data_IF_258243179849
#
_entry.id   IF_258243179849
#
_cell.length_a   1.000
_cell.length_b   1.000
_cell.length_c   1.000
_cell.angle_alpha   90.00
_cell.angle_beta   90.00
_cell.angle_gamma   90.00
#
_symmetry.space_group_name_H-M   'P 1'
#
loop_
_entity.id
_entity.type
_entity.pdbx_description
1 polymer ?
#
# COMPACT_ATOMS: atom_id res chain seq x y z
N UNK A 1 6.59 -25.93 28.12
CA UNK A 1 7.43 -24.82 28.72
C UNK A 1 8.54 -25.05 28.86
N UNK A 2 9.45 -25.42 28.53
CA UNK A 2 11.12 -25.50 28.60
C UNK A 2 11.45 -25.42 27.73
N UNK A 3 11.53 -25.28 26.61
CA UNK A 3 12.12 -24.39 25.11
C UNK A 3 12.13 -23.09 25.47
N UNK A 4 11.24 -21.95 26.14
CA UNK A 4 11.54 -20.90 25.69
C UNK A 4 12.85 -20.05 26.54
N UNK A 5 13.18 -21.13 27.56
CA UNK A 5 13.83 -20.68 28.78
C UNK A 5 14.95 -20.58 28.57
N UNK A 6 15.94 -21.49 27.38
CA UNK A 6 17.04 -21.58 26.78
C UNK A 6 17.32 -20.84 26.04
N UNK A 7 16.41 -19.96 25.13
CA UNK A 7 16.10 -19.01 23.95
C UNK A 7 16.90 -17.66 24.36
N UNK A 8 16.11 -17.04 25.65
CA UNK A 8 16.74 -16.02 26.12
C UNK A 8 18.36 -16.20 26.61
N UNK A 9 18.68 -17.08 26.92
CA UNK A 9 20.28 -17.21 28.44
C UNK A 9 21.26 -17.36 26.20
N UNK A 10 20.96 -17.71 25.76
CA UNK A 10 21.57 -17.42 24.64
C UNK A 10 21.42 -15.95 23.75
N UNK A 11 20.99 -15.63 24.04
CA UNK A 11 20.36 -13.91 23.94
C UNK A 11 21.63 -13.10 24.43
N UNK A 12 22.12 -13.49 25.71
CA UNK A 12 23.18 -12.93 26.60
C UNK A 12 24.82 -12.57 25.95
N UNK A 13 25.34 -13.55 24.90
CA UNK A 13 26.57 -14.08 24.39
C UNK A 13 26.80 -13.02 23.17
N UNK A 14 26.07 -12.83 22.14
CA UNK A 14 26.18 -12.43 20.95
C UNK A 14 25.83 -10.82 21.16
N UNK A 15 26.29 -10.16 20.01
CA UNK A 15 26.09 -9.03 19.80
C UNK A 15 24.49 -8.20 19.61
N UNK A 16 23.89 -7.44 20.29
CA UNK A 16 22.73 -7.00 20.27
C UNK A 16 22.23 -6.89 18.55
N UNK A 17 23.27 -6.45 17.77
CA UNK A 17 23.23 -6.50 16.17
C UNK A 17 22.68 -7.69 15.65
N UNK A 18 23.10 -8.71 15.86
CA UNK A 18 22.72 -9.67 15.45
C UNK A 18 21.50 -10.56 15.69
N UNK A 19 21.03 -10.85 16.78
CA UNK A 19 19.93 -11.01 17.32
C UNK A 19 18.46 -10.57 16.56
N UNK A 20 18.34 -8.98 16.15
CA UNK A 20 17.43 -8.64 15.77
C UNK A 20 17.59 -7.67 14.50
N UNK A 21 18.30 -8.87 13.91
CA UNK A 21 18.62 -8.97 12.23
C UNK A 21 17.53 -9.94 11.46
N UNK A 22 17.11 -11.06 12.03
CA UNK A 22 16.67 -11.87 11.30
C UNK A 22 15.38 -11.98 11.04
N UNK A 23 14.73 -11.03 11.30
CA UNK A 23 12.98 -11.29 11.45
C UNK A 23 12.15 -10.42 10.76
N UNK A 24 12.71 -9.18 10.60
CA UNK A 24 11.73 -7.63 10.23
C UNK A 24 12.48 -6.78 9.47
N UNK A 25 12.73 -7.00 8.18
CA UNK A 25 12.95 -6.07 7.42
C UNK A 25 12.35 -4.68 6.76
N UNK A 26 12.48 -3.49 7.78
CA UNK A 26 11.56 -2.54 7.66
C UNK A 26 11.50 -1.60 6.66
N UNK A 27 12.20 -1.51 5.74
CA UNK A 27 12.16 -1.68 4.02
C UNK A 27 10.55 -2.83 3.67
N UNK A 28 10.85 -3.56 3.72
CA UNK A 28 9.45 -4.55 3.25
C UNK A 28 8.27 -4.25 3.70
N UNK A 29 8.12 -4.35 5.21
CA UNK A 29 6.66 -3.50 6.18
C UNK A 29 6.68 -2.54 5.42
N UNK A 30 7.30 -1.19 5.12
CA UNK A 30 6.64 -0.64 4.70
C UNK A 30 6.42 -0.23 3.30
N UNK A 31 7.10 -1.11 2.23
CA UNK A 31 6.49 -1.59 0.97
C UNK A 31 5.87 -2.39 1.01
N UNK A 32 4.81 -3.28 2.03
CA UNK A 32 3.76 -4.01 2.15
C UNK A 32 2.49 -2.90 2.81
N UNK A 33 3.00 -2.09 3.40
CA UNK A 33 1.91 -1.18 3.73
C UNK A 33 1.50 -0.05 2.45
N UNK A 34 2.41 0.48 1.97
CA UNK A 34 2.06 1.24 0.83
C UNK A 34 1.33 0.15 -0.46
N UNK A 35 1.92 -0.98 -0.45
CA UNK A 35 1.18 -1.87 -1.39
C UNK A 35 -0.23 -2.30 -1.65
N UNK A 36 -0.73 -2.44 0.22
CA UNK A 36 -1.98 -2.38 1.49
C UNK A 36 -2.83 -0.91 0.94
N UNK A 37 -2.35 0.35 1.28
CA UNK A 37 -2.77 1.59 0.65
C UNK A 37 -3.19 1.52 -0.50
N UNK A 38 -2.46 1.08 -1.50
CA UNK A 38 -2.87 1.35 -3.27
C UNK A 38 -3.83 0.36 -3.08
N UNK A 39 -3.94 -0.40 -2.64
CA UNK A 39 -5.30 -1.37 -2.80
C UNK A 39 -6.40 -1.08 -2.45
N UNK A 40 -6.18 -0.07 -1.22
CA UNK A 40 -7.25 0.51 -0.83
C UNK A 40 -8.25 1.27 -1.19
N UNK A 41 -7.35 2.47 -1.94
CA UNK A 41 -7.43 3.37 -3.12
C UNK A 41 -8.42 2.56 -4.10
N UNK A 42 -7.58 1.59 -4.83
CA UNK A 42 -8.45 0.99 -5.82
C UNK A 42 -9.25 0.30 -5.58
N UNK A 43 -9.91 -0.55 -4.35
CA UNK A 43 -11.45 -0.61 -3.76
C UNK A 43 -12.21 0.50 -3.78
N UNK A 44 -11.78 1.58 -3.10
CA UNK A 44 -12.72 2.91 -3.31
C UNK A 44 -13.26 3.64 -4.39
N UNK A 45 -12.25 3.75 -5.69
CA UNK A 45 -12.36 3.72 -6.58
C UNK A 45 -13.28 2.83 -7.70
N UNK A 46 -13.30 1.25 -7.33
CA UNK A 46 -13.99 0.16 -7.81
C UNK A 46 -15.85 0.94 -7.12
N UNK A 47 -15.24 0.68 -6.13
CA UNK A 47 -17.13 1.14 -5.01
C UNK A 47 -17.45 2.38 -6.10
N UNK A 48 -16.49 3.11 -6.30
CA UNK A 48 -17.02 4.48 -7.16
C UNK A 48 -17.74 4.43 -8.48
N UNK A 49 -17.35 3.60 -9.66
CA UNK A 49 -17.16 3.51 -10.90
C UNK A 49 -18.66 2.11 -11.20
N UNK A 50 -18.46 1.28 -10.13
CA UNK A 50 -19.18 -0.38 -10.63
C UNK A 50 -20.64 -0.15 -9.78
N UNK A 51 -20.82 0.63 -8.18
CA UNK A 51 -21.97 0.51 -8.11
C UNK A 51 -23.06 1.96 -7.92
N UNK A 52 -24.13 1.66 -8.75
CA UNK A 52 -24.66 2.68 -9.06
C UNK A 52 -25.89 3.05 -8.06
N UNK A 53 -26.46 1.68 -7.27
CA UNK A 53 -26.96 2.04 -5.92
C UNK A 53 -26.51 3.05 -5.10
N UNK A 54 -26.46 4.12 -5.02
CA UNK A 54 -26.07 5.35 -3.95
C UNK A 54 -26.51 4.49 -2.08
N UNK A 55 -26.94 3.77 -1.77
CA UNK A 55 -27.07 3.12 -0.89
C UNK A 55 -26.21 1.67 -0.58
N UNK A 56 -25.84 0.97 -1.35
CA UNK A 56 -24.93 -0.26 -1.38
C UNK A 56 -23.38 0.48 -1.61
N UNK A 57 -23.37 1.73 -2.12
CA UNK A 57 -22.22 2.32 -2.88
C UNK A 57 -22.04 3.05 -0.80
N UNK A 58 -22.41 4.09 -0.49
CA UNK A 58 -22.52 4.23 1.34
C UNK A 58 -22.31 3.29 2.22
N UNK A 59 -22.78 2.48 1.74
CA UNK A 59 -22.37 1.06 2.66
C UNK A 59 -21.17 0.62 2.87
N UNK A 60 -20.77 0.35 1.35
CA UNK A 60 -19.40 -0.34 1.22
C UNK A 60 -18.12 0.81 1.44
N UNK A 61 -18.24 1.87 1.31
CA UNK A 61 -17.38 2.89 1.74
C UNK A 61 -17.51 3.49 2.97
N UNK A 62 -18.54 3.54 3.95
CA UNK A 62 -18.45 3.38 5.29
C UNK A 62 -17.32 1.97 6.04
N UNK A 63 -17.66 0.67 5.42
CA UNK A 63 -17.01 -0.30 5.77
C UNK A 63 -15.66 -0.17 5.00
N UNK A 64 -15.14 -0.24 4.15
CA UNK A 64 -14.05 0.23 3.56
C UNK A 64 -12.84 1.47 4.60
N UNK A 65 -13.95 2.28 4.51
CA UNK A 65 -13.01 3.55 5.77
C UNK A 65 -13.03 2.65 7.19
N UNK A 66 -13.56 1.93 7.69
CA UNK A 66 -13.40 1.08 9.03
C UNK A 66 -12.42 -0.03 9.05
N UNK A 67 -12.43 -0.91 8.04
CA UNK A 67 -11.13 -1.18 7.36
C UNK A 67 -9.94 -0.95 6.90
N UNK A 68 -9.88 0.11 6.40
CA UNK A 68 -8.70 1.14 6.45
C UNK A 68 -8.05 1.96 7.84
N UNK A 69 -9.18 2.29 8.66
CA UNK A 69 -8.88 2.61 10.32
C UNK A 69 -8.47 1.41 10.96
N UNK A 70 -8.95 0.13 11.11
CA UNK A 70 -8.08 -0.82 11.76
C UNK A 70 -6.91 -1.54 11.53
N UNK A 71 -6.36 -1.27 9.59
CA UNK A 71 -5.38 -1.59 9.58
C UNK A 71 -4.20 -0.77 9.74
N UNK A 72 -4.60 0.60 9.68
CA UNK A 72 -3.92 2.01 10.06
C UNK A 72 -3.40 1.81 11.64
N UNK A 73 -4.34 1.59 12.36
CA UNK A 73 -3.84 1.21 13.66
C UNK A 73 -3.41 0.06 14.00
N UNK A 74 -3.76 -1.09 13.67
CA UNK A 74 -2.45 -2.64 13.72
C UNK A 74 -1.49 -1.97 13.28
N UNK A 75 -1.27 -1.12 12.00
CA UNK A 75 0.16 -0.81 11.76
C UNK A 75 0.99 -0.14 13.03
N UNK A 76 0.41 1.31 13.03
CA UNK A 76 0.64 2.05 14.03
C UNK A 76 1.25 1.28 15.42
N UNK A 77 0.30 0.38 16.09
CA UNK A 77 0.81 -0.37 16.90
C UNK A 77 2.18 -1.26 16.88
N UNK A 78 2.17 -1.81 15.53
CA UNK A 78 3.57 -2.19 15.71
C UNK A 78 4.95 -1.59 15.49
N UNK A 79 4.68 -0.71 14.70
CA UNK A 79 5.56 0.47 14.88
C UNK A 79 5.95 0.92 16.45
N UNK A 80 4.83 1.34 17.15
CA UNK A 80 4.92 1.56 18.40
C UNK A 80 5.42 0.66 19.30
N UNK A 81 5.55 -0.75 19.30
CA UNK A 81 6.20 -2.03 19.45
C UNK A 81 7.16 -1.84 19.56
N UNK A 82 7.83 -1.83 18.11
CA UNK A 82 9.11 -1.91 18.12
C UNK A 82 9.67 -0.76 18.49
N UNK A 83 9.23 0.47 18.26
CA UNK A 83 10.21 1.79 19.00
C UNK A 83 10.46 1.11 20.54
N UNK A 84 8.99 0.97 21.37
CA UNK A 84 9.27 1.22 23.09
C UNK A 84 10.43 -0.22 23.22
N UNK A 85 10.23 -1.53 22.20
CA UNK A 85 11.38 -2.41 22.90
C UNK A 85 12.84 -1.76 22.19
N UNK A 86 13.22 -1.09 21.23
CA UNK A 86 14.59 -0.60 20.94
C UNK A 86 14.67 0.46 22.08
N UNK A 87 13.86 1.57 22.52
CA UNK A 87 14.05 2.11 23.54
C UNK A 87 14.49 1.78 25.07
N UNK A 88 13.73 0.71 25.24
CA UNK A 88 13.87 -0.17 26.68
C UNK A 88 15.10 -0.83 26.27
N UNK A 89 15.71 -1.35 25.35
CA UNK A 89 17.12 -1.88 24.86
C UNK A 89 17.98 -1.17 25.50
N UNK A 90 17.84 0.07 24.75
CA UNK A 90 19.10 1.19 25.40
C UNK A 90 19.13 1.87 26.34
N UNK A 91 17.49 2.27 26.90
CA UNK A 91 17.59 2.52 28.51
C UNK A 91 18.44 1.32 29.32
N UNK A 92 18.21 -0.06 29.35
CA UNK A 92 18.92 -0.96 29.82
C UNK A 92 20.33 -0.58 29.66
N UNK A 93 20.45 -1.04 28.68
CA UNK A 93 22.60 -0.71 28.41
C UNK A 93 22.94 0.47 28.60
N UNK A 94 22.32 1.38 29.01
CA UNK A 94 22.97 2.72 30.01
C UNK A 94 23.09 2.62 31.49
N UNK A 95 22.14 2.00 31.70
CA UNK A 95 21.94 1.58 33.22
C UNK A 95 22.97 0.80 33.32
N UNK A 96 22.87 -0.79 32.46
CA UNK A 96 24.37 -1.49 32.52
C UNK A 96 25.85 -0.32 32.94
N UNK A 97 25.70 0.52 32.06
CA UNK A 97 26.78 0.86 31.99
C UNK A 97 27.26 2.00 33.08
N UNK A 98 26.46 2.34 33.69
CA UNK A 98 26.43 3.17 34.92
C UNK A 98 26.64 2.33 36.11
N UNK A 99 25.84 1.50 36.29
CA UNK A 99 25.99 0.11 37.24
C UNK A 99 27.50 -0.22 37.27
N UNK A 100 28.02 -0.96 36.09
CA UNK A 100 29.45 -1.18 36.17
C UNK A 100 30.36 -0.06 36.71
N UNK A 101 29.88 1.36 36.27
CA UNK A 101 30.99 2.37 37.25
C UNK A 101 31.38 2.34 38.49
N UNK A 102 29.74 2.29 38.82
CA UNK A 102 29.52 2.15 40.35
C UNK A 102 29.84 0.63 40.97
N UNK A 103 29.39 -0.11 40.59
CA UNK A 103 29.67 -1.43 41.14
C UNK A 103 30.87 -2.38 40.09
N UNK A 104 31.84 -2.03 40.16
CA UNK A 104 33.02 -2.96 39.35
C UNK A 104 33.21 -3.96 39.97
N UNK A 105 32.71 -5.08 40.59
CA UNK A 105 33.04 -5.99 41.19
C UNK A 105 31.59 -6.67 41.00
N UNK A 106 30.18 -6.05 40.33
CA UNK A 106 29.35 -6.78 40.58
C UNK A 106 28.78 -6.44 39.17
N UNK A 107 29.34 -6.57 38.11
CA UNK A 107 28.81 -6.23 36.48
C UNK A 107 28.19 -6.02 36.25
N UNK A 108 26.69 -7.30 36.58
CA UNK A 108 25.57 -7.69 36.05
C UNK A 108 24.78 -6.64 36.67
N UNK A 109 24.68 -6.69 38.28
CA UNK A 109 23.92 -5.97 39.37
C UNK A 109 22.39 -6.79 39.35
N UNK A 110 21.29 -6.20 39.41
CA UNK A 110 19.85 -6.84 40.08
C UNK A 110 19.25 -6.83 39.14
N UNK A 111 18.58 -8.70 38.68
CA UNK A 111 18.10 -8.42 37.39
C UNK A 111 16.65 -8.07 37.57
N UNK A 112 16.25 -8.05 38.66
CA UNK A 112 14.77 -7.06 39.27
C UNK A 112 14.88 -5.68 38.42
N UNK A 113 15.92 -5.13 38.99
CA UNK A 113 16.27 -3.74 38.43
C UNK A 113 15.98 -3.81 37.21
N UNK A 114 17.19 -4.48 36.69
CA UNK A 114 16.96 -4.11 35.16
C UNK A 114 15.66 -4.56 34.20
N UNK A 115 14.57 -5.59 34.88
CA UNK A 115 13.67 -6.05 34.19
C UNK A 115 12.25 -5.06 34.41
N UNK A 116 12.74 -3.91 35.56
CA UNK A 116 12.06 -2.60 36.39
C UNK A 116 11.90 -1.84 35.19
N UNK A 117 13.07 -1.36 34.92
CA UNK A 117 14.01 -0.50 33.66
C UNK A 117 13.35 -0.97 32.60
N UNK A 118 13.43 -2.05 31.84
CA UNK A 118 12.73 -2.36 30.75
C UNK A 118 11.26 -2.34 31.00
N UNK A 119 10.64 -2.69 31.43
CA UNK A 119 9.02 -2.56 31.84
C UNK A 119 8.62 -1.07 31.73
N UNK A 120 9.55 -0.41 32.67
CA UNK A 120 8.97 1.23 32.82
C UNK A 120 9.24 2.15 31.32
N UNK A 121 10.33 2.02 30.63
CA UNK A 121 10.81 2.69 29.75
C UNK A 121 10.16 2.21 28.34
N UNK A 122 9.77 0.77 28.44
CA UNK A 122 8.63 0.45 27.70
C UNK A 122 7.14 0.90 27.49
N UNK A 123 6.82 0.97 28.69
CA UNK A 123 5.32 1.63 29.22
C UNK A 123 5.23 3.16 28.46
N UNK A 124 6.24 3.73 29.08
CA UNK A 124 6.62 4.84 28.97
C UNK A 124 6.55 6.17 27.62
N UNK A 125 7.16 4.86 26.63
CA UNK A 125 7.37 5.07 25.01
C UNK A 125 5.89 4.80 24.81
N UNK A 126 5.20 3.10 24.71
CA UNK A 126 3.80 3.25 24.70
C UNK A 126 2.72 4.34 25.08
N UNK A 127 2.89 4.93 25.96
CA UNK A 127 1.99 5.86 26.34
C UNK A 127 2.12 7.12 25.47
N UNK A 128 3.14 7.56 25.62
CA UNK A 128 3.29 9.03 24.57
C UNK A 128 3.18 9.02 23.20
N UNK A 129 3.41 7.73 22.55
CA UNK A 129 3.23 7.20 21.74
C UNK A 129 1.60 7.32 20.84
N UNK A 130 0.73 6.66 21.92
CA UNK A 130 -0.55 6.74 21.99
C UNK A 130 -1.15 8.12 21.95
N UNK A 131 -0.62 9.13 22.72
CA UNK A 131 -0.94 10.17 22.50
C UNK A 131 -1.10 10.88 20.91
N UNK A 132 0.12 10.58 20.76
CA UNK A 132 0.38 11.71 19.40
C UNK A 132 -0.13 10.55 18.23
N UNK A 133 -0.37 9.42 18.15
CA UNK A 133 -1.13 8.67 17.24
C UNK A 133 -2.20 8.95 17.14
N UNK A 134 -3.52 9.11 17.92
CA UNK A 134 -4.35 9.71 18.23
C UNK A 134 -4.69 10.62 17.27
N UNK A 135 -3.60 11.92 17.30
CA UNK A 135 -4.27 13.24 15.85
C UNK A 135 -3.19 12.93 14.96
N UNK A 136 -2.55 11.30 14.64
CA UNK A 136 -2.31 11.42 13.39
C UNK A 136 -2.90 10.70 12.86
N UNK A 137 -3.89 9.72 13.06
CA UNK A 137 -4.74 8.92 12.40
C UNK A 137 -6.04 9.81 11.94
N UNK A 138 -6.26 10.97 12.18
CA UNK A 138 -7.61 11.60 12.04
C UNK A 138 -6.74 12.90 10.81
N UNK A 139 -5.33 12.56 10.49
CA UNK A 139 -4.72 13.82 9.31
C UNK A 139 -4.48 12.62 8.32
N UNK A 140 -4.47 11.35 8.21
CA UNK A 140 -4.21 10.14 7.52
C UNK A 140 -5.12 10.24 6.14
N UNK A 141 -4.16 10.53 5.31
CA UNK A 141 -4.15 10.92 3.63
C UNK A 141 -5.64 10.36 2.66
N UNK A 142 -5.60 8.61 3.43
CA UNK A 142 -6.12 7.82 2.83
C UNK A 142 -7.82 7.78 3.52
N UNK A 143 -7.83 7.92 4.81
CA UNK A 143 -9.34 8.48 5.49
C UNK A 143 -9.74 9.35 4.76
N UNK A 144 -9.23 10.67 4.57
CA UNK A 144 -9.53 11.89 4.40
C UNK A 144 -9.92 11.82 3.00
N UNK A 145 -9.55 10.72 2.00
CA UNK A 145 -9.86 10.54 0.69
C UNK A 145 -10.99 10.07 0.79
N UNK A 146 -11.33 8.68 1.60
CA UNK A 146 -12.66 7.99 1.39
C UNK A 146 -13.66 8.76 2.49
N UNK A 147 -13.34 9.45 3.35
CA UNK A 147 -14.25 10.48 3.61
C UNK A 147 -14.98 11.37 2.93
N UNK A 148 -13.97 12.00 1.87
CA UNK A 148 -14.79 12.82 0.82
C UNK A 148 -15.55 12.10 -0.22
N UNK A 149 -15.59 10.87 -0.36
CA UNK A 149 -16.03 9.53 -1.26
C UNK A 149 -17.61 9.92 -0.53
N UNK A 150 -17.30 9.55 0.49
CA UNK A 150 -18.39 9.58 1.57
C UNK A 150 -19.42 10.53 1.46
N UNK A 151 -18.52 11.67 1.45
CA UNK A 151 -19.52 12.86 1.16
C UNK A 151 -20.59 13.01 0.16
N UNK A 152 -19.60 12.91 -1.07
CA UNK A 152 -19.85 12.57 -2.22
C UNK A 152 -20.91 12.05 -2.52
N UNK A 153 -20.94 10.54 -2.17
CA UNK A 153 -22.44 9.36 -1.93
C UNK A 153 -23.85 10.09 -1.03
N UNK A 154 -23.56 10.89 -0.31
CA UNK A 154 -23.90 11.29 1.16
C UNK A 154 -25.23 12.28 0.11
N UNK A 155 -24.23 12.96 -0.09
CA UNK A 155 -24.70 14.62 -1.16
C UNK A 155 -25.74 13.62 -2.86
N UNK A 156 -25.46 12.82 -3.12
CA UNK A 156 -26.15 12.10 -4.26
C UNK A 156 -27.31 11.82 -4.10
N UNK A 157 -27.33 11.06 -2.47
CA UNK A 157 -28.78 10.37 -1.93
C UNK A 157 -29.59 11.44 -1.42
N UNK A 158 -29.25 12.79 -0.94
CA UNK A 158 -30.39 13.44 -0.83
C UNK A 158 -30.76 14.57 -2.01
N UNK A 159 -29.38 14.42 -3.34
CA UNK A 159 -30.47 15.09 -4.59
C UNK A 159 -31.46 14.40 -5.38
N UNK A 160 -31.39 12.94 -5.63
CA UNK A 160 -32.17 12.46 -6.06
C UNK A 160 -31.25 12.43 -7.86
N UNK A 161 -30.29 13.31 -7.71
CA UNK A 161 -30.08 12.89 -9.33
C UNK A 161 -28.63 12.29 -9.33
N UNK A 162 -28.59 11.28 -10.42
CA UNK A 162 -27.47 10.83 -11.00
C UNK A 162 -26.86 12.20 -12.01
N UNK A 163 -25.90 12.70 -11.19
CA UNK A 163 -24.94 13.11 -12.28
C UNK A 163 -23.48 12.54 -12.45
N UNK A 164 -23.45 11.89 -13.46
CA UNK A 164 -22.31 11.33 -13.86
C UNK A 164 -21.17 12.96 -14.29
N UNK A 165 -19.94 12.80 -13.91
CA UNK A 165 -19.18 14.10 -14.12
C UNK A 165 -19.01 14.48 -15.79
N UNK A 166 -19.82 15.20 -16.64
CA UNK A 166 -19.17 15.40 -18.13
C UNK A 166 -17.59 16.31 -17.49
N UNK A 167 -16.88 16.57 -18.38
CA UNK A 167 -15.26 17.51 -18.29
C UNK A 167 -15.83 18.70 -19.32
N UNK A 168 -15.77 19.79 -18.87
CA UNK A 168 -16.03 21.02 -19.94
C UNK A 168 -15.01 22.11 -18.85
N UNK A 169 -14.17 22.46 -19.41
CA UNK A 169 -12.77 23.28 -18.65
C UNK A 169 -13.87 25.12 -18.59
N UNK A 170 -13.24 25.66 -18.17
CA UNK A 170 -12.61 26.88 -17.87
C UNK A 170 -12.96 27.65 -16.89
N UNK A 171 -11.63 28.21 -16.38
CA UNK A 171 -11.36 29.31 -15.42
C UNK A 171 -11.94 29.34 -14.08
N UNK A 172 -11.31 29.94 -13.17
CA UNK A 172 -10.99 30.94 -12.18
C UNK A 172 -10.60 30.43 -11.10
N UNK A 173 -9.47 30.31 -10.08
CA UNK A 173 -9.31 30.98 -8.99
C UNK A 173 -9.05 30.02 -8.11
N UNK A 174 -8.07 29.31 -7.64
CA UNK A 174 -7.68 28.78 -6.58
C UNK A 174 -6.53 28.08 -6.99
N UNK A 175 -5.12 28.52 -7.32
CA UNK A 175 -3.99 28.02 -7.54
C UNK A 175 -3.11 27.23 -6.45
N UNK A 176 -3.50 25.70 -5.92
CA UNK A 176 -2.67 25.03 -4.88
C UNK A 176 -3.10 23.20 -5.39
N UNK A 177 -3.82 23.43 -6.32
CA UNK A 177 -4.47 21.83 -6.59
C UNK A 177 -4.57 21.08 -8.04
N UNK A 178 -3.39 21.82 -8.87
CA UNK A 178 -2.78 21.11 -10.23
C UNK A 178 -1.48 20.68 -10.15
N UNK A 179 -1.37 19.45 -9.69
CA UNK A 179 -0.18 18.65 -9.10
C UNK A 179 -0.96 17.04 -9.30
N UNK A 180 -2.26 16.76 -9.60
CA UNK A 180 -2.40 15.36 -8.98
C UNK A 180 -3.37 15.06 -10.01
N UNK A 181 -3.44 15.76 -11.24
CA UNK A 181 -4.78 15.10 -12.47
C UNK A 181 -4.07 14.75 -13.57
N UNK A 182 -3.07 13.94 -13.48
CA UNK A 182 -3.30 12.51 -14.46
C UNK A 182 -3.73 11.75 -13.80
N UNK A 183 -4.71 10.91 -13.62
CA UNK A 183 -5.66 10.42 -13.31
C UNK A 183 -5.09 9.09 -14.66
N UNK A 184 -4.29 7.59 -13.52
CA UNK A 184 -3.71 7.01 -15.02
C UNK A 184 -4.22 6.73 -16.33
N UNK A 185 -4.25 7.52 -17.26
CA UNK A 185 -4.32 6.83 -18.27
C UNK A 185 -3.75 5.56 -18.37
N UNK A 186 -4.55 4.43 -18.31
CA UNK A 186 -3.83 3.15 -18.33
C UNK A 186 -3.41 2.90 -19.83
N UNK A 187 -2.25 2.92 -20.01
CA UNK A 187 -1.30 2.74 -21.02
C UNK A 187 -1.76 1.74 -21.88
N UNK A 188 -2.75 1.48 -22.93
CA UNK A 188 -3.10 0.12 -23.69
C UNK A 188 -2.55 -0.04 -24.49
N UNK A 189 -1.10 0.98 -25.01
CA UNK A 189 0.14 0.09 -25.43
C UNK A 189 0.76 -0.91 -25.46
N UNK A 190 0.76 -1.86 -25.89
CA UNK A 190 1.56 -3.17 -25.78
C UNK A 190 3.01 -2.24 -25.48
N UNK A 191 4.02 -2.32 -24.58
CA UNK A 191 5.58 -2.52 -24.37
C UNK A 191 6.64 -2.84 -25.66
N UNK A 192 5.64 -4.38 -25.76
CA UNK A 192 6.62 -5.35 -26.99
C UNK A 192 6.20 -4.27 -28.51
N UNK A 193 5.19 -4.19 -28.83
CA UNK A 193 4.59 -4.49 -30.74
C UNK A 193 4.66 -2.65 -30.33
N UNK A 194 4.50 -2.35 -29.34
CA UNK A 194 3.65 -0.62 -29.60
C UNK A 194 2.94 -0.18 -30.27
N UNK A 195 1.61 -1.17 -30.42
CA UNK A 195 0.58 -1.24 -30.90
C UNK A 195 -0.74 -0.95 -29.54
N UNK A 196 -2.11 -0.41 -29.88
CA UNK A 196 -2.88 -0.80 -28.50
C UNK A 196 -2.90 -2.42 -28.06
N UNK A 197 -3.25 -2.89 -27.37
CA UNK A 197 -3.45 -4.20 -26.97
C UNK A 197 -4.16 -4.75 -27.37
N UNK A 198 -5.04 -5.80 -27.58
CA UNK A 198 -6.45 -6.58 -27.94
C UNK A 198 -6.51 -7.54 -26.58
N UNK A 199 -5.50 -7.93 -26.52
CA UNK A 199 -5.75 -9.13 -25.06
C UNK A 199 -4.88 -8.66 -24.56
N UNK A 200 -5.17 -8.29 -23.45
CA UNK A 200 -4.32 -7.71 -22.25
C UNK A 200 -4.01 -8.97 -21.24
N UNK A 201 -2.85 -9.45 -20.40
CA UNK A 201 -2.00 -9.87 -19.75
C UNK A 201 -1.41 -9.62 -18.74
N UNK A 202 -1.55 -10.13 -17.67
CA UNK A 202 -0.73 -9.59 -16.46
C UNK A 202 -0.31 -10.88 -16.25
N UNK A 203 1.74 -10.34 -16.02
CA UNK A 203 2.49 -11.05 -15.29
C UNK A 203 1.84 -11.21 -13.56
N UNK A 204 1.39 -12.31 -13.09
CA UNK A 204 1.03 -12.51 -11.80
C UNK A 204 2.37 -12.19 -10.41
N UNK A 205 3.64 -12.25 -11.23
CA UNK A 205 5.16 -11.83 -10.13
C UNK A 205 5.13 -10.22 -10.00
N UNK A 206 5.15 -9.65 -10.92
CA UNK A 206 5.86 -8.32 -11.66
C UNK A 206 4.63 -7.12 -12.05
N UNK A 207 3.07 -7.50 -12.11
CA UNK A 207 1.82 -6.83 -11.99
C UNK A 207 1.90 -5.97 -13.54
N UNK A 208 2.85 -6.19 -14.11
CA UNK A 208 3.14 -5.77 -15.85
C UNK A 208 2.31 -6.13 -16.77
N UNK A 209 1.31 -5.25 -17.59
CA UNK A 209 0.70 -6.13 -18.54
C UNK A 209 1.27 -5.73 -20.34
N UNK A 210 0.88 -6.85 -20.68
CA UNK A 210 1.23 -7.16 -22.54
C UNK A 210 0.21 -7.62 -23.12
N UNK A 211 -0.26 -7.44 -24.32
CA UNK A 211 -0.64 -8.33 -25.15
C UNK A 211 -0.48 -10.01 -25.18
N UNK A 212 -1.62 -10.70 -25.32
CA UNK A 212 -1.18 -12.03 -25.15
C UNK A 212 -0.44 -12.80 -26.39
N UNK A 213 -1.14 -12.35 -27.19
CA UNK A 213 0.05 -12.70 -28.54
C UNK A 213 1.38 -12.41 -28.77
N UNK A 214 1.37 -11.07 -28.39
CA UNK A 214 3.09 -10.62 -28.46
C UNK A 214 3.83 -11.31 -26.93
N UNK A 215 3.18 -11.30 -25.94
CA UNK A 215 4.24 -11.89 -24.85
C UNK A 215 4.36 -13.78 -25.51
N UNK A 216 3.74 -14.20 -25.79
CA UNK A 216 3.94 -15.91 -26.05
C UNK A 216 4.58 -15.98 -27.42
N UNK A 217 4.86 -14.70 -28.44
CA UNK A 217 6.19 -14.98 -29.61
C UNK A 217 7.32 -14.36 -28.92
N UNK A 218 7.36 -13.92 -27.93
CA UNK A 218 8.50 -13.51 -27.57
C UNK A 218 8.90 -14.77 -26.01
N UNK A 219 8.49 -15.23 -25.55
CA UNK A 219 8.76 -16.49 -24.36
C UNK A 219 9.24 -17.50 -25.62
N UNK A 220 8.50 -17.96 -27.12
CA UNK A 220 8.49 -18.62 -27.45
C UNK A 220 10.07 -18.88 -28.39
N UNK A 221 10.75 -17.35 -28.98
CA UNK A 221 11.61 -16.47 -29.18
C UNK A 221 12.88 -17.05 -28.33
N UNK A 222 12.70 -16.64 -27.23
CA UNK A 222 13.79 -16.96 -25.76
C UNK A 222 13.78 -18.09 -25.91
N UNK A 223 13.03 -18.77 -25.81
CA UNK A 223 13.14 -20.83 -25.84
C UNK A 223 13.77 -20.70 -24.53
N UNK A 224 14.76 -22.04 -24.07
CA UNK A 224 15.59 -22.66 -23.10
C UNK A 224 16.16 -21.07 -22.50
N UNK A 225 16.61 -19.77 -22.91
CA UNK A 225 17.18 -18.86 -22.03
C UNK A 225 15.92 -17.94 -21.38
N UNK A 226 15.22 -18.06 -21.11
CA UNK A 226 13.96 -17.27 -20.67
C UNK A 226 13.57 -15.75 -21.00
N UNK A 227 12.41 -15.31 -20.95
CA UNK A 227 11.98 -14.35 -21.57
C UNK A 227 11.94 -13.73 -19.86
N UNK A 228 12.70 -11.79 -19.85
CA UNK A 228 11.82 -11.18 -18.95
C UNK A 228 11.18 -9.91 -19.27
N UNK A 229 10.87 -9.70 -18.27
CA UNK A 229 10.05 -8.64 -18.17
C UNK A 229 10.83 -7.73 -18.95
N UNK A 230 9.96 -7.21 -19.82
CA UNK A 230 10.85 -5.58 -20.56
C UNK A 230 10.57 -4.25 -20.18
N UNK A 231 9.96 -4.50 -19.19
CA UNK A 231 9.59 -2.93 -18.28
C UNK A 231 11.35 -2.59 -17.63
N UNK A 232 11.86 -1.73 -17.89
CA UNK A 232 12.93 -1.02 -17.50
C UNK A 232 12.43 -0.67 -16.11
N UNK A 233 13.68 -1.91 -14.93
CA UNK A 233 13.44 -1.33 -13.40
C UNK A 233 12.49 -2.53 -12.77
N UNK A 234 12.09 -3.39 -14.02
CA UNK A 234 11.09 -4.16 -13.21
C UNK A 234 12.43 -5.32 -12.39
N UNK A 235 11.76 -5.70 -10.73
CA UNK A 235 12.31 -6.11 -9.83
C UNK A 235 12.63 -7.77 -9.83
N UNK A 236 11.55 -8.06 -10.46
CA UNK A 236 11.33 -9.80 -10.96
C UNK A 236 12.19 -10.16 -11.80
N UNK A 237 13.11 -10.92 -11.76
CA UNK A 237 14.44 -11.47 -12.43
C UNK A 237 13.69 -12.96 -12.62
N UNK A 238 12.86 -13.22 -12.53
CA UNK A 238 12.41 -14.82 -13.38
C UNK A 238 11.94 -14.80 -14.27
N UNK A 239 12.19 -15.66 -15.58
CA UNK A 239 11.38 -15.75 -16.70
C UNK A 239 9.84 -15.90 -16.63
N UNK A 240 9.11 -15.36 -17.46
CA UNK A 240 7.90 -15.41 -17.89
C UNK A 240 7.49 -16.28 -18.70
N UNK A 241 6.69 -17.36 -17.59
CA UNK A 241 6.18 -18.29 -18.28
C UNK A 241 4.60 -18.27 -18.74
N UNK A 242 4.23 -18.79 -19.72
CA UNK A 242 2.37 -18.94 -20.02
C UNK A 242 2.06 -19.37 -18.59
N UNK A 243 2.21 -20.09 -17.89
CA UNK A 243 1.27 -20.34 -16.16
C UNK A 243 1.43 -19.08 -15.74
N UNK A 244 2.22 -17.94 -15.68
CA UNK A 244 2.35 -16.49 -14.72
C UNK A 244 1.67 -15.54 -15.37
N UNK A 245 0.58 -15.66 -16.57
CA UNK A 245 0.00 -14.81 -17.42
C UNK A 245 -1.39 -15.30 -17.24
N UNK A 246 -2.29 -13.86 -16.53
CA UNK A 246 -3.77 -14.03 -16.05
C UNK A 246 -4.02 -12.97 -17.13
N UNK A 247 -5.38 -12.53 -17.84
CA UNK A 247 -6.06 -11.92 -18.13
C UNK A 247 -6.24 -10.43 -17.25
N UNK A 248 -5.80 -9.42 -17.96
CA UNK A 248 -5.88 -7.77 -17.30
C UNK A 248 -7.76 -7.62 -17.68
N UNK A 249 -8.51 -7.92 -16.60
CA UNK A 249 -9.42 -7.46 -17.05
C UNK A 249 -9.83 -5.57 -16.60
N UNK A 250 -9.40 -4.97 -15.98
CA UNK A 250 -9.01 -3.76 -16.09
C UNK A 250 -8.53 -3.28 -17.16
N UNK A 251 -8.09 -3.97 -18.00
CA UNK A 251 -7.29 -3.41 -19.24
C UNK A 251 -8.39 -3.76 -20.48
N UNK A 252 -9.17 -4.69 -20.29
CA UNK A 252 -9.78 -5.53 -21.95
C UNK A 252 -11.49 -4.12 -21.50
N UNK A 253 -11.44 -3.52 -20.04
CA UNK A 253 -12.72 -2.88 -20.24
C UNK A 253 -12.19 -1.37 -20.71
N UNK A 254 -11.13 -0.77 -20.40
CA UNK A 254 -10.25 0.46 -21.02
C UNK A 254 -10.06 0.45 -22.33
N UNK A 255 -10.24 -0.77 -23.33
CA UNK A 255 -9.95 -0.62 -24.31
C UNK A 255 -11.40 -0.99 -24.91
N UNK A 256 -12.23 -1.44 -24.51
CA UNK A 256 -13.74 -1.72 -25.05
C UNK A 256 -13.88 -0.15 -24.63
N UNK A 257 -14.10 0.82 -23.90
CA UNK A 257 -14.52 1.82 -23.63
C UNK A 257 -14.06 3.23 -24.56
N UNK A 258 -12.87 2.90 -24.36
CA UNK A 258 -11.92 3.52 -26.01
C UNK A 258 -12.26 3.11 -27.29
N UNK A 259 -12.77 2.01 -27.78
CA UNK A 259 -12.81 1.42 -28.81
C UNK A 259 -14.37 1.75 -28.99
N UNK A 260 -15.10 2.28 -28.16
CA UNK A 260 -16.73 2.56 -28.40
C UNK A 260 -16.79 4.05 -28.02
N UNK A 261 -15.48 4.93 -27.60
CA UNK A 261 -15.92 6.14 -27.83
C UNK A 261 -15.58 6.78 -29.43
N UNK A 262 -14.37 5.78 -30.05
CA UNK A 262 -14.10 5.95 -31.32
C UNK A 262 -15.28 5.51 -32.88
N UNK A 263 -15.83 4.41 -32.22
CA UNK A 263 -16.96 4.10 -32.74
C UNK A 263 -18.37 4.72 -32.78
N UNK A 264 -18.42 6.58 -32.30
CA UNK A 264 -19.77 7.16 -32.57
C UNK A 264 -19.41 7.74 -33.98
N UNK A 265 -20.29 7.61 -34.54
CA UNK A 265 -20.81 8.35 -35.88
C UNK A 265 -21.10 9.60 -35.44
N UNK A 266 -19.97 10.62 -36.15
CA UNK A 266 -20.01 12.24 -36.49
C UNK A 266 -21.67 12.79 -36.34
N UNK A 267 -22.36 12.94 -35.77
CA UNK A 267 -23.40 13.79 -36.35
C UNK A 267 -23.49 15.02 -36.57
N UNK A 268 -23.39 15.39 -38.04
CA UNK A 268 -23.49 16.81 -38.23
C UNK A 268 -24.47 17.96 -38.23
N UNK A 269 -25.80 17.36 -37.16
CA UNK A 269 -26.80 17.97 -37.47
C UNK A 269 -27.17 18.85 -36.31
N UNK A 270 -25.92 18.86 -35.11
CA UNK A 270 -25.90 19.53 -34.02
C UNK A 270 -25.43 20.87 -33.69
N UNK A 271 -25.03 21.25 -34.96
CA UNK A 271 -24.74 23.04 -35.03
C UNK A 271 -25.53 23.52 -36.23
N UNK A 272 -26.49 24.15 -35.52
CA UNK A 272 -27.20 24.90 -36.81
C UNK A 272 -26.15 26.01 -36.70
N UNK A 273 -26.27 26.67 -37.78
CA UNK A 273 -25.77 27.99 -38.40
C UNK A 273 -26.25 29.36 -37.60
#
# INVERSE_FOLDING_TARGET
>A
MRVFHNFIFDFLKEPIDSCLAPFYDPAAIMSAIEANLRYIRQCANFVQSDFKNANEQLKLLKSLRKTTMDMIEAEQKLIDQQVAIAEGAAAVKKWKEDWKREHPNDPIGPLEEFRQIHSDMVKAVLEERRKENKKSTDSNPDLQYIDKLILQAEAAKKTGEHKSPKPSGSASASAELEMLSSVHDLNIIDPITKLTMSDPVRHTLCGHVYDRDSIKQMIKKHGRKGFRCPYMGCSVRDAITENNLEPALDYQEEIKRRNEKVSRPYNPSKFPN
#
